data_IF_739030017592
#
_entry.id   IF_739030017592
#
_cell.length_a   1.000
_cell.length_b   1.000
_cell.length_c   1.000
_cell.angle_alpha   90.00
_cell.angle_beta   90.00
_cell.angle_gamma   90.00
#
_symmetry.space_group_name_H-M   'P 1'
#
loop_
_entity.id
_entity.type
_entity.pdbx_description
1 polymer ?
#
# COMPACT_ATOMS: atom_id res chain seq x y z
N UNK A 1 0.36 52.25 -1.67
CA UNK A 1 0.64 50.78 -1.31
C UNK A 1 -0.49 50.45 -0.47
N UNK A 2 -1.77 49.73 -0.95
CA UNK A 2 -2.93 49.61 0.26
C UNK A 2 -2.26 48.39 1.16
N UNK A 3 -2.45 48.67 2.21
CA UNK A 3 -2.54 47.77 3.39
C UNK A 3 -3.76 46.80 3.10
N UNK A 4 -2.82 45.76 3.19
CA UNK A 4 -3.86 44.43 3.32
C UNK A 4 -4.31 44.27 4.90
N UNK A 5 -4.94 44.93 4.74
CA UNK A 5 -6.13 44.20 6.40
C UNK A 5 -6.70 43.05 6.24
N UNK A 6 -5.78 41.83 7.11
CA UNK A 6 -6.30 40.84 6.78
C UNK A 6 -6.89 40.83 8.72
N UNK A 7 -7.89 40.32 8.01
CA UNK A 7 -9.06 39.62 8.97
C UNK A 7 -8.20 38.47 10.26
N UNK A 8 -8.71 39.15 11.80
CA UNK A 8 -7.81 38.11 12.71
C UNK A 8 -8.16 36.72 12.53
N UNK A 9 -9.68 36.28 12.07
CA UNK A 9 -9.94 35.11 11.80
C UNK A 9 -9.22 34.26 10.71
N UNK A 10 -8.92 34.96 9.48
CA UNK A 10 -8.18 34.58 8.55
C UNK A 10 -6.45 34.51 8.82
N UNK A 11 -5.96 35.08 9.66
CA UNK A 11 -4.90 35.31 9.89
C UNK A 11 -4.32 33.51 11.22
N UNK A 12 -5.49 33.12 12.14
CA UNK A 12 -5.42 31.99 12.84
C UNK A 12 -5.78 30.94 11.98
N UNK A 13 -6.67 30.58 10.92
CA UNK A 13 -6.48 30.24 9.66
C UNK A 13 -5.58 29.52 9.41
N UNK A 14 -4.67 30.48 8.98
CA UNK A 14 -3.31 30.58 8.67
C UNK A 14 -2.49 29.86 9.16
N UNK A 15 -2.52 30.17 10.11
CA UNK A 15 -1.12 29.88 11.14
C UNK A 15 -1.90 28.40 11.57
N UNK A 16 -2.80 28.06 12.09
CA UNK A 16 -3.37 26.83 11.98
C UNK A 16 -2.76 25.79 10.81
N UNK A 17 -3.54 26.33 9.51
CA UNK A 17 -2.68 25.93 8.28
C UNK A 17 -1.30 24.96 7.93
N UNK A 18 -0.18 26.51 8.73
CA UNK A 18 0.68 26.57 8.56
C UNK A 18 1.48 25.28 9.87
N UNK A 19 1.06 25.60 10.76
CA UNK A 19 1.36 24.30 11.92
C UNK A 19 0.99 22.78 11.16
N UNK A 20 -0.03 22.55 10.85
CA UNK A 20 -0.66 21.25 10.52
C UNK A 20 0.16 20.58 9.42
N UNK A 21 0.64 21.34 8.46
CA UNK A 21 1.59 21.21 7.19
C UNK A 21 2.50 21.31 7.47
N UNK A 22 3.18 21.66 8.27
CA UNK A 22 4.62 21.54 8.34
C UNK A 22 5.00 21.26 8.99
N UNK A 23 4.82 21.09 10.53
CA UNK A 23 5.16 20.64 11.80
C UNK A 23 4.73 19.21 11.52
N UNK A 24 3.13 18.58 11.49
CA UNK A 24 2.85 17.85 11.62
C UNK A 24 2.24 17.03 10.17
N UNK A 25 2.72 17.43 9.15
CA UNK A 25 2.80 16.62 7.94
C UNK A 25 1.45 16.43 7.48
N UNK A 26 0.31 17.08 7.64
CA UNK A 26 -0.70 17.22 7.04
C UNK A 26 -1.13 17.37 5.90
N UNK A 27 -1.78 16.85 4.88
CA UNK A 27 -1.56 17.27 3.13
C UNK A 27 -3.09 17.69 3.32
N UNK A 28 -3.34 19.45 2.16
CA UNK A 28 -4.44 19.54 2.16
C UNK A 28 -5.12 18.53 1.18
N UNK A 29 -6.70 18.25 1.52
CA UNK A 29 -7.46 17.66 0.73
C UNK A 29 -8.91 18.79 -0.17
N UNK A 30 -8.83 18.04 -1.22
CA UNK A 30 -10.12 19.18 -2.36
C UNK A 30 -11.33 18.46 -1.62
N UNK A 31 -12.36 19.21 -1.55
CA UNK A 31 -13.45 18.72 -0.70
C UNK A 31 -14.76 19.28 -2.09
N UNK A 32 -15.29 18.92 -2.31
CA UNK A 32 -16.42 19.42 -3.52
C UNK A 32 -17.13 19.73 -2.69
N UNK A 33 -18.11 20.85 -3.09
CA UNK A 33 -18.91 22.02 -2.26
C UNK A 33 -19.22 21.75 -0.91
N UNK A 34 -18.17 22.37 -0.79
CA UNK A 34 -17.82 23.24 0.85
C UNK A 34 -16.90 24.35 0.46
N UNK A 35 -17.82 25.44 1.31
CA UNK A 35 -17.17 26.62 1.46
C UNK A 35 -16.45 27.14 3.07
N UNK A 36 -15.46 27.85 2.85
CA UNK A 36 -15.13 28.30 4.50
C UNK A 36 -14.73 27.09 5.19
N UNK A 37 -14.24 26.00 4.72
CA UNK A 37 -13.47 25.01 5.40
C UNK A 37 -11.80 24.66 4.16
N UNK A 38 -11.27 24.50 5.36
CA UNK A 38 -10.00 23.45 5.27
C UNK A 38 -9.89 22.30 5.45
N UNK A 39 -9.49 22.13 4.87
CA UNK A 39 -9.62 19.83 5.30
C UNK A 39 -8.22 19.33 5.37
N UNK A 40 -7.40 18.74 5.98
CA UNK A 40 -6.23 18.42 5.65
C UNK A 40 -6.45 16.77 6.06
N UNK A 41 -5.63 16.02 5.61
CA UNK A 41 -5.15 14.70 5.82
C UNK A 41 -3.97 14.12 6.00
N UNK A 42 -3.55 13.23 7.12
CA UNK A 42 -2.47 12.29 7.48
C UNK A 42 -3.19 11.27 7.77
N UNK A 43 -2.51 10.45 7.32
CA UNK A 43 -2.80 9.20 7.57
C UNK A 43 -1.72 8.54 8.82
N UNK A 44 -0.85 8.70 8.83
CA UNK A 44 -0.39 8.22 10.51
C UNK A 44 -0.21 9.76 11.60
N UNK A 45 -0.82 10.24 11.19
CA UNK A 45 -1.14 11.60 12.39
C UNK A 45 -2.50 10.80 13.69
N UNK A 46 -2.57 11.24 14.80
CA UNK A 46 -3.07 11.51 15.88
C UNK A 46 -4.84 11.32 15.75
N UNK A 47 -4.94 12.70 14.69
CA UNK A 47 -6.52 12.38 13.94
C UNK A 47 -6.06 12.27 12.73
N UNK A 48 -6.79 11.29 12.12
CA UNK A 48 -6.18 11.26 10.33
C UNK A 48 -6.73 12.74 9.12
N UNK A 49 -7.92 13.26 9.83
CA UNK A 49 -8.66 14.30 9.19
C UNK A 49 -8.23 15.58 10.16
N UNK A 50 -8.26 16.50 9.80
CA UNK A 50 -8.24 18.05 10.50
C UNK A 50 -9.10 19.13 9.47
N UNK A 51 -9.92 19.18 10.31
CA UNK A 51 -10.79 20.32 9.68
C UNK A 51 -11.26 21.64 10.59
N UNK A 52 -11.08 22.91 9.42
CA UNK A 52 -10.63 23.67 9.80
C UNK A 52 -12.01 24.36 9.31
N UNK A 53 -13.11 24.52 10.24
CA UNK A 53 -14.43 25.65 9.79
C UNK A 53 -14.28 27.13 10.06
N UNK A 54 -14.60 27.76 9.59
CA UNK A 54 -14.71 29.12 9.43
C UNK A 54 -16.27 29.46 9.17
N UNK A 55 -17.05 28.43 9.30
CA UNK A 55 -18.47 29.07 8.93
C UNK A 55 -19.47 29.47 10.60
N UNK A 56 -20.60 30.67 10.04
CA UNK A 56 -21.09 30.57 11.98
C UNK A 56 -21.90 29.75 11.84
N UNK A 57 -21.32 28.89 13.24
CA UNK A 57 -22.49 27.83 13.86
C UNK A 57 -23.65 28.82 15.33
N UNK A 58 -25.00 29.01 15.10
CA UNK A 58 -25.50 29.61 15.79
C UNK A 58 -26.25 28.82 17.03
N UNK A 59 -26.86 27.20 16.63
CA UNK A 59 -27.58 26.49 16.74
C UNK A 59 -27.04 25.22 17.05
N UNK A 60 -28.20 24.39 17.62
CA UNK A 60 -27.97 22.93 17.67
C UNK A 60 -28.01 22.43 16.30
N UNK A 61 -29.62 23.08 15.37
CA UNK A 61 -29.81 22.20 13.92
C UNK A 61 -28.53 22.78 13.35
N UNK A 62 -27.89 23.51 13.26
CA UNK A 62 -26.86 23.63 12.08
C UNK A 62 -25.30 22.88 12.38
N UNK A 63 -25.21 22.78 14.00
CA UNK A 63 -24.57 21.94 14.74
C UNK A 63 -24.43 20.16 14.20
N UNK A 64 -25.63 20.49 14.29
CA UNK A 64 -26.18 18.69 13.86
C UNK A 64 -25.93 18.48 12.27
N UNK A 65 -26.46 19.53 11.49
CA UNK A 65 -26.10 19.48 9.93
C UNK A 65 -24.56 19.53 9.54
N UNK A 66 -23.91 20.07 10.49
CA UNK A 66 -22.43 20.36 10.13
C UNK A 66 -22.00 19.02 10.94
N UNK A 67 -22.05 18.24 11.73
CA UNK A 67 -21.88 16.72 11.81
C UNK A 67 -22.71 15.85 10.88
N UNK A 68 -23.12 15.98 10.48
CA UNK A 68 -23.86 15.07 9.22
C UNK A 68 -23.48 15.34 7.90
N UNK A 69 -22.66 16.61 7.63
CA UNK A 69 -21.76 16.64 6.34
C UNK A 69 -20.32 16.09 6.31
N UNK A 70 -19.72 16.22 8.26
CA UNK A 70 -18.58 15.59 8.27
C UNK A 70 -19.00 14.35 7.98
N UNK A 71 -19.96 13.31 9.04
CA UNK A 71 -19.74 12.18 8.37
C UNK A 71 -19.72 11.62 7.30
N UNK A 72 -20.51 12.24 6.23
CA UNK A 72 -21.02 11.96 4.66
C UNK A 72 -19.44 11.49 4.08
N UNK A 73 -18.54 13.08 4.71
CA UNK A 73 -17.40 13.44 3.84
C UNK A 73 -16.58 12.38 4.21
N UNK A 74 -16.45 11.95 5.56
CA UNK A 74 -15.55 11.07 6.09
C UNK A 74 -16.03 8.97 5.80
N UNK A 75 -16.61 8.97 5.32
CA UNK A 75 -17.70 7.91 4.26
C UNK A 75 -16.55 7.86 3.17
N UNK A 76 -17.17 8.85 2.75
CA UNK A 76 -16.59 8.81 1.09
C UNK A 76 -15.03 8.74 1.20
N UNK A 77 -14.00 9.30 2.19
CA UNK A 77 -13.08 9.09 2.42
C UNK A 77 -12.41 7.88 2.62
N UNK A 78 -13.02 7.55 3.60
CA UNK A 78 -13.10 5.70 4.11
C UNK A 78 -13.46 4.99 2.94
N UNK A 79 -14.17 4.68 2.54
CA UNK A 79 -14.25 4.18 0.66
C UNK A 79 -13.12 4.26 -0.17
N UNK A 80 -12.79 5.43 0.26
CA UNK A 80 -11.85 5.84 -1.01
C UNK A 80 -10.63 5.52 -0.83
N UNK A 81 -10.20 5.44 0.26
CA UNK A 81 -8.43 4.88 1.17
C UNK A 81 -8.16 3.87 1.84
N UNK A 82 -9.58 3.00 1.87
CA UNK A 82 -10.11 1.93 2.11
C UNK A 82 -9.58 1.39 3.66
N UNK A 83 -9.76 2.60 4.47
CA UNK A 83 -9.86 2.56 5.80
C UNK A 83 -10.77 2.31 6.83
N UNK A 84 -10.59 1.29 8.14
CA UNK A 84 -11.76 1.25 8.69
C UNK A 84 -11.53 1.61 9.53
N UNK A 85 -11.30 2.96 10.09
CA UNK A 85 -11.77 3.62 10.83
C UNK A 85 -10.84 5.11 10.37
N UNK A 86 -11.69 6.70 10.63
CA UNK A 86 -11.04 7.90 10.19
C UNK A 86 -11.62 8.65 11.58
N UNK A 87 -10.43 9.20 12.11
CA UNK A 87 -10.91 10.22 13.53
C UNK A 87 -10.78 11.07 12.91
N UNK A 88 -11.70 12.52 13.15
CA UNK A 88 -11.56 13.58 12.82
C UNK A 88 -11.54 15.16 13.68
N UNK A 89 -10.37 15.46 13.94
CA UNK A 89 -10.60 16.98 14.82
C UNK A 89 -11.16 18.22 13.96
N UNK A 90 -12.38 18.44 14.07
CA UNK A 90 -13.05 19.26 13.68
C UNK A 90 -12.87 21.08 14.53
N UNK A 91 -12.24 22.02 13.95
CA UNK A 91 -11.48 22.94 14.57
C UNK A 91 -12.64 24.15 14.20
N UNK A 92 -13.16 24.64 15.06
CA UNK A 92 -14.52 25.24 15.06
C UNK A 92 -14.37 26.58 15.41
N UNK A 93 -14.18 27.81 14.25
CA UNK A 93 -13.41 29.35 14.58
C UNK A 93 -14.81 30.27 14.67
N UNK A 94 -16.27 29.97 14.57
CA UNK A 94 -17.23 30.81 15.16
C UNK A 94 -18.55 30.10 15.66
N UNK A 95 -18.60 29.51 16.91
CA UNK A 95 -20.12 28.98 17.57
C UNK A 95 -20.33 30.01 18.37
N UNK A 96 -21.42 29.86 18.51
CA UNK A 96 -22.06 30.37 19.82
C UNK A 96 -21.52 29.92 20.73
N UNK A 97 -21.00 30.76 21.92
CA UNK A 97 -20.88 30.34 22.93
C UNK A 97 -21.24 29.91 24.34
N UNK A 98 -22.71 29.76 24.23
CA UNK A 98 -23.51 29.23 25.01
C UNK A 98 -24.15 27.73 24.35
N UNK A 99 -23.31 27.16 23.29
CA UNK A 99 -23.78 25.91 22.60
C UNK A 99 -22.82 24.43 23.20
N UNK A 100 -23.78 23.71 23.63
CA UNK A 100 -22.75 22.63 24.30
C UNK A 100 -22.59 21.88 23.12
N UNK A 101 -21.29 21.37 23.04
CA UNK A 101 -21.05 20.61 21.84
C UNK A 101 -20.53 19.46 22.53
N UNK A 102 -21.30 18.58 21.94
CA UNK A 102 -20.21 16.69 22.35
C UNK A 102 -19.85 16.77 21.09
N UNK A 103 -18.85 15.71 21.34
CA UNK A 103 -18.42 15.40 20.09
C UNK A 103 -19.10 13.31 20.08
N UNK A 104 -18.65 13.14 18.19
CA UNK A 104 -19.12 11.70 18.06
C UNK A 104 -17.82 10.83 18.08
N UNK A 105 -18.21 9.48 18.12
CA UNK A 105 -17.10 8.06 18.61
C UNK A 105 -16.09 8.56 17.73
N UNK A 106 -15.85 9.13 16.40
CA UNK A 106 -15.04 10.10 15.21
C UNK A 106 -14.60 10.94 14.75
N UNK A 107 -15.60 11.67 15.30
CA UNK A 107 -15.54 13.02 15.29
C UNK A 107 -15.49 13.96 16.50
N UNK A 108 -14.16 14.71 17.33
CA UNK A 108 -13.63 15.58 17.95
C UNK A 108 -13.67 17.01 17.78
N UNK A 109 -14.71 17.46 18.00
CA UNK A 109 -14.74 19.31 17.80
C UNK A 109 -14.49 19.90 18.84
N UNK A 110 -14.00 20.94 18.75
CA UNK A 110 -12.76 21.79 19.66
C UNK A 110 -13.14 23.30 18.86
N UNK A 111 -13.74 23.71 19.73
CA UNK A 111 -14.31 26.03 19.22
C UNK A 111 -12.84 26.55 19.62
N UNK A 112 -12.62 27.08 19.14
CA UNK A 112 -11.77 28.41 19.45
C UNK A 112 -12.33 29.61 19.29
N UNK A 113 -12.85 29.95 20.57
CA UNK A 113 -13.44 30.84 20.51
C UNK A 113 -12.31 32.16 20.93
N UNK A 114 -11.00 32.47 20.98
CA UNK A 114 -10.22 33.33 21.35
C UNK A 114 -9.23 33.29 20.36
N UNK A 115 -9.59 34.50 19.44
CA UNK A 115 -8.67 34.48 18.57
C UNK A 115 -7.05 34.36 19.00
N UNK A 116 -7.05 34.83 20.61
CA UNK A 116 -5.58 34.31 20.93
C UNK A 116 -5.37 33.09 20.72
N UNK A 117 -4.58 32.89 19.80
CA UNK A 117 -4.11 31.40 19.58
C UNK A 117 -3.43 30.45 20.62
N UNK A 118 -3.36 30.72 21.80
CA UNK A 118 -3.19 29.74 22.98
C UNK A 118 -4.11 28.79 23.18
N UNK A 119 -3.95 27.51 22.62
CA UNK A 119 -4.49 26.36 22.53
C UNK A 119 -4.98 26.02 23.94
N UNK A 120 -5.98 25.40 24.83
CA UNK A 120 -6.32 25.19 26.40
C UNK A 120 -6.74 24.21 25.89
N UNK A 121 -7.13 23.16 25.01
CA UNK A 121 -7.88 21.98 25.15
C UNK A 121 -7.60 21.11 24.94
N UNK A 122 -7.57 20.26 25.83
CA UNK A 122 -6.78 18.91 26.79
C UNK A 122 -6.61 17.75 25.36
N UNK A 123 -7.75 17.66 24.78
CA UNK A 123 -7.61 16.66 23.30
C UNK A 123 -6.53 17.05 22.51
N UNK A 124 -7.02 17.92 21.88
CA UNK A 124 -5.46 18.92 20.71
C UNK A 124 -4.33 19.07 21.93
N UNK A 125 -4.21 19.38 23.16
CA UNK A 125 -2.93 19.29 23.78
C UNK A 125 -2.16 17.95 23.65
N UNK A 126 -3.30 16.86 23.77
CA UNK A 126 -2.46 15.82 24.21
C UNK A 126 -2.12 15.16 22.63
N UNK A 127 -3.14 15.49 21.60
CA UNK A 127 -2.63 14.28 20.24
C UNK A 127 -1.62 15.72 19.81
N UNK A 128 -1.29 17.22 19.90
CA UNK A 128 -0.32 17.74 19.47
C UNK A 128 0.48 18.62 20.54
N UNK A 129 1.43 18.05 21.09
CA UNK A 129 1.74 18.75 22.38
C UNK A 129 2.57 20.01 22.24
N UNK A 130 3.29 19.64 21.19
CA UNK A 130 4.03 21.28 20.89
C UNK A 130 3.16 22.23 20.19
N UNK A 131 1.95 22.30 20.14
CA UNK A 131 1.35 23.13 19.25
C UNK A 131 1.12 24.64 19.69
N UNK A 132 1.53 24.70 21.15
CA UNK A 132 1.41 26.03 21.19
C UNK A 132 3.07 26.72 21.19
N UNK A 133 3.94 25.74 21.29
CA UNK A 133 5.35 26.37 20.87
C UNK A 133 5.59 26.89 19.39
N UNK A 134 5.40 25.94 18.17
CA UNK A 134 5.06 25.81 17.09
C UNK A 134 4.82 26.98 16.33
N UNK A 135 3.39 27.45 16.81
CA UNK A 135 2.65 28.34 16.38
C UNK A 135 3.06 30.01 15.82
N UNK A 136 3.39 29.99 14.96
CA UNK A 136 3.62 31.59 14.23
C UNK A 136 2.98 32.66 15.16
N UNK A 137 2.66 33.10 16.39
CA UNK A 137 2.45 33.62 17.58
C UNK A 137 2.90 35.49 16.91
N UNK A 138 3.76 35.73 16.86
CA UNK A 138 4.43 36.89 16.69
C UNK A 138 4.06 37.49 15.60
N UNK A 139 4.01 36.89 14.65
CA UNK A 139 4.08 37.00 13.18
C UNK A 139 2.18 37.44 12.46
N UNK A 140 2.13 38.52 11.71
CA UNK A 140 0.89 38.71 11.51
C UNK A 140 0.45 40.14 9.75
N UNK A 141 -0.49 39.64 9.68
CA UNK A 141 -0.83 40.73 8.16
C UNK A 141 0.34 39.99 7.19
N UNK A 142 1.17 40.87 6.50
CA UNK A 142 2.05 40.57 5.18
C UNK A 142 3.15 39.65 5.47
N UNK A 143 3.72 39.82 6.92
CA UNK A 143 4.91 38.91 6.90
C UNK A 143 4.39 37.72 7.06
N UNK A 144 3.01 37.04 7.78
CA UNK A 144 2.57 35.95 7.96
C UNK A 144 2.51 35.00 7.01
N UNK A 145 2.05 35.85 5.69
CA UNK A 145 1.25 35.51 4.33
C UNK A 145 2.71 35.18 3.71
N UNK A 146 3.51 35.67 3.88
CA UNK A 146 5.12 35.48 3.42
C UNK A 146 5.95 34.51 3.92
N UNK A 147 5.92 34.33 5.61
CA UNK A 147 6.42 32.74 5.87
C UNK A 147 5.62 31.81 5.61
N UNK A 148 4.07 32.04 6.14
CA UNK A 148 3.40 30.69 5.29
C UNK A 148 3.79 30.07 3.86
N UNK A 149 3.87 30.93 3.64
CA UNK A 149 4.01 30.89 1.62
C UNK A 149 5.32 30.06 1.66
N UNK A 150 6.34 30.64 2.20
CA UNK A 150 7.48 30.55 1.84
C UNK A 150 7.63 28.88 2.43
N UNK A 151 7.52 28.38 3.64
CA UNK A 151 7.51 27.52 4.45
C UNK A 151 6.89 25.83 3.77
N UNK A 152 5.34 26.56 3.44
CA UNK A 152 4.79 25.37 2.77
C UNK A 152 5.03 25.36 0.92
N UNK A 153 5.73 25.88 0.81
CA UNK A 153 6.27 26.17 -0.73
C UNK A 153 7.93 25.24 -0.58
N UNK A 154 8.25 25.10 0.59
CA UNK A 154 9.63 24.37 0.91
C UNK A 154 8.93 23.10 1.17
N UNK A 155 8.02 22.82 1.72
CA UNK A 155 7.83 21.34 2.58
C UNK A 155 7.63 21.15 0.79
N UNK A 156 6.30 21.89 0.21
CA UNK A 156 6.02 21.09 -1.50
C UNK A 156 7.25 20.34 -2.28
N UNK A 157 7.80 21.45 -2.21
CA UNK A 157 9.37 20.79 -2.82
C UNK A 157 10.31 19.65 -2.37
N UNK A 158 10.46 19.46 -1.60
CA UNK A 158 10.90 18.35 -0.53
C UNK A 158 9.83 17.34 -0.75
N UNK A 159 8.76 17.12 -0.51
CA UNK A 159 7.53 15.85 -0.87
C UNK A 159 7.62 15.92 -2.59
N UNK A 160 7.85 16.78 -3.01
CA UNK A 160 7.94 16.41 -4.65
C UNK A 160 8.80 15.75 -4.87
N UNK A 161 10.01 15.82 -4.15
CA UNK A 161 11.55 15.20 -4.81
C UNK A 161 11.88 14.05 -3.99
N UNK A 162 10.66 13.81 -2.96
CA UNK A 162 10.09 12.45 -2.45
C UNK A 162 9.73 11.40 -3.66
N UNK A 163 8.44 12.01 -3.73
CA UNK A 163 7.59 11.54 -4.70
C UNK A 163 8.39 10.98 -6.29
N UNK A 164 8.91 12.52 -6.79
CA UNK A 164 9.67 12.05 -7.64
C UNK A 164 10.78 10.41 -7.72
N UNK A 165 11.40 10.57 -6.82
CA UNK A 165 12.78 9.67 -6.37
C UNK A 165 11.72 8.45 -6.01
N UNK A 166 10.32 8.19 -5.99
CA UNK A 166 10.19 7.10 -5.48
C UNK A 166 9.27 6.38 -6.95
N UNK A 167 8.63 7.82 -7.34
CA UNK A 167 7.93 7.45 -8.84
C UNK A 167 8.95 7.43 -10.11
N UNK A 168 9.85 7.57 -9.93
CA UNK A 168 10.87 7.93 -11.75
C UNK A 168 10.71 6.72 -12.12
N UNK A 169 10.76 6.31 -13.41
CA UNK A 169 10.58 5.10 -13.77
C UNK A 169 12.27 4.70 -13.92
N UNK A 170 12.15 3.69 -12.76
CA UNK A 170 13.95 2.93 -13.15
C UNK A 170 14.16 1.93 -14.68
N UNK A 171 14.87 1.51 -14.77
CA UNK A 171 14.90 0.49 -16.14
C UNK A 171 14.83 -0.56 -15.87
N UNK A 172 14.19 -1.55 -16.08
CA UNK A 172 13.65 -2.22 -16.40
C UNK A 172 14.33 -3.40 -17.52
N UNK A 173 15.56 -4.25 -16.28
CA UNK A 173 16.27 -5.09 -16.76
C UNK A 173 16.50 -6.61 -16.32
N UNK A 174 15.87 -6.34 -15.55
CA UNK A 174 15.75 -8.07 -14.57
C UNK A 174 14.51 -9.11 -14.90
N UNK A 175 13.01 -8.27 -14.95
CA UNK A 175 12.09 -8.85 -15.75
C UNK A 175 12.32 -9.21 -17.12
N UNK A 176 13.32 -8.53 -18.11
CA UNK A 176 13.65 -8.82 -19.29
C UNK A 176 14.29 -10.27 -19.15
N UNK A 177 15.59 -10.41 -18.21
CA UNK A 177 16.37 -11.22 -18.47
C UNK A 177 15.56 -12.35 -17.58
N UNK A 178 14.77 -12.56 -16.77
CA UNK A 178 14.24 -13.24 -16.35
C UNK A 178 12.96 -14.28 -17.35
N UNK A 179 12.16 -13.04 -18.21
CA UNK A 179 11.53 -13.78 -19.07
C UNK A 179 12.47 -14.21 -20.66
N UNK A 180 13.46 -13.91 -20.53
CA UNK A 180 14.48 -14.23 -21.63
C UNK A 180 14.94 -15.75 -20.91
N UNK A 181 15.16 -16.04 -19.85
CA UNK A 181 15.57 -17.46 -19.03
C UNK A 181 14.31 -18.36 -19.42
N UNK A 182 13.14 -17.84 -19.07
CA UNK A 182 12.00 -18.69 -19.24
C UNK A 182 12.10 -19.00 -20.58
N UNK A 183 11.76 -18.31 -21.41
CA UNK A 183 11.84 -18.51 -22.89
C UNK A 183 12.97 -19.83 -23.61
N UNK A 184 14.26 -19.24 -22.72
CA UNK A 184 15.28 -20.14 -23.05
C UNK A 184 14.84 -21.45 -22.84
N UNK A 185 14.36 -21.83 -21.33
CA UNK A 185 14.27 -22.92 -20.72
C UNK A 185 13.42 -23.86 -21.21
N UNK A 186 12.16 -23.29 -21.65
CA UNK A 186 10.88 -23.74 -23.04
C UNK A 186 11.37 -23.84 -23.95
N UNK A 187 12.25 -23.28 -24.46
CA UNK A 187 13.02 -23.99 -25.73
C UNK A 187 13.81 -25.21 -25.83
N UNK A 188 14.62 -25.33 -24.66
CA UNK A 188 15.10 -26.52 -24.38
C UNK A 188 14.57 -27.51 -23.64
N UNK A 189 12.77 -27.27 -23.27
CA UNK A 189 12.10 -28.72 -22.71
C UNK A 189 11.47 -28.78 -24.38
N UNK A 190 11.40 -27.60 -24.91
CA UNK A 190 10.38 -28.60 -26.41
C UNK A 190 11.05 -29.35 -27.50
N UNK A 191 12.87 -28.66 -27.27
CA UNK A 191 13.63 -29.90 -28.18
C UNK A 191 13.72 -30.99 -27.58
N UNK A 192 13.72 -31.60 -25.75
CA UNK A 192 13.94 -32.86 -25.53
C UNK A 192 12.51 -33.81 -25.22
N UNK A 193 11.47 -32.49 -25.11
CA UNK A 193 9.71 -33.33 -25.13
C UNK A 193 9.00 -33.46 -26.13
N UNK A 194 9.23 -32.51 -26.99
CA UNK A 194 8.52 -32.59 -28.74
C UNK A 194 6.98 -31.86 -28.75
N UNK A 195 6.21 -31.98 -29.49
CA UNK A 195 4.83 -31.01 -30.14
C UNK A 195 3.71 -30.94 -28.83
N UNK A 196 4.24 -32.31 -28.05
CA UNK A 196 3.06 -32.49 -26.89
C UNK A 196 3.25 -31.53 -25.57
N UNK A 197 4.38 -30.63 -25.76
CA UNK A 197 4.73 -29.56 -24.39
C UNK A 197 3.86 -28.51 -25.74
N UNK A 198 3.73 -28.36 -26.60
CA UNK A 198 2.75 -26.85 -27.13
C UNK A 198 1.49 -27.20 -26.26
N UNK A 199 0.96 -28.37 -26.57
CA UNK A 199 -0.13 -28.82 -26.16
C UNK A 199 -0.30 -28.91 -25.14
N UNK A 200 0.24 -29.01 -24.60
CA UNK A 200 0.29 -29.42 -22.63
C UNK A 200 -0.21 -30.78 -22.78
N UNK A 201 -0.01 -31.77 -23.47
CA UNK A 201 -1.08 -33.20 -23.52
C UNK A 201 -0.13 -34.27 -22.80
N UNK A 202 1.45 -34.04 -22.64
CA UNK A 202 2.70 -34.68 -22.09
C UNK A 202 3.17 -34.59 -21.17
N UNK A 203 3.93 -35.40 -20.30
CA UNK A 203 4.75 -35.16 -19.40
C UNK A 203 6.33 -34.11 -20.40
N UNK A 204 6.41 -32.88 -19.77
CA UNK A 204 7.38 -32.21 -19.83
C UNK A 204 8.79 -33.04 -18.94
N UNK A 205 9.75 -33.30 -19.82
CA UNK A 205 10.70 -33.73 -20.02
C UNK A 205 11.91 -33.53 -18.58
N UNK A 206 11.99 -31.60 -18.62
CA UNK A 206 12.90 -30.81 -18.02
C UNK A 206 11.66 -30.35 -16.16
N UNK A 207 10.29 -30.97 -17.04
CA UNK A 207 8.99 -30.50 -15.75
C UNK A 207 9.28 -31.93 -14.45
N UNK A 208 9.59 -33.02 -15.14
CA UNK A 208 9.69 -33.99 -14.38
C UNK A 208 11.17 -34.15 -13.56
N UNK A 209 12.02 -33.27 -14.39
CA UNK A 209 13.43 -33.07 -13.86
C UNK A 209 13.58 -32.70 -12.58
N UNK A 210 13.44 -31.40 -12.75
CA UNK A 210 13.42 -30.10 -12.14
C UNK A 210 12.17 -29.68 -11.79
N UNK A 211 10.73 -29.41 -12.08
CA UNK A 211 9.82 -29.23 -11.18
C UNK A 211 9.71 -29.95 -9.98
N UNK A 212 8.95 -28.61 -9.49
CA UNK A 212 8.99 -29.07 -7.61
C UNK A 212 7.41 -29.61 -7.40
N UNK A 213 7.78 -30.88 -6.88
CA UNK A 213 7.39 -31.96 -6.31
C UNK A 213 7.81 -32.67 -4.78
N UNK A 214 6.89 -32.27 -4.30
CA UNK A 214 6.69 -32.99 -2.90
C UNK A 214 7.35 -34.18 -1.84
N UNK A 215 7.26 -35.40 -2.78
CA UNK A 215 8.00 -35.94 -2.75
C UNK A 215 9.41 -36.18 -2.87
N UNK A 216 10.08 -35.44 -3.85
CA UNK A 216 11.34 -35.13 -4.39
C UNK A 216 12.30 -34.46 -3.36
N UNK A 217 11.64 -33.02 -2.79
CA UNK A 217 11.95 -32.09 -1.66
C UNK A 217 12.15 -33.33 -0.46
N UNK A 218 10.96 -33.96 0.24
CA UNK A 218 11.70 -34.66 1.67
C UNK A 218 11.85 -35.95 1.25
N UNK A 219 11.40 -36.86 0.21
CA UNK A 219 12.71 -38.42 0.34
C UNK A 219 13.71 -38.26 -0.69
N UNK A 220 14.26 -36.87 -1.74
CA UNK A 220 15.06 -37.40 -2.13
C UNK A 220 16.28 -36.15 -2.01
N UNK A 221 15.59 -35.42 -1.09
CA UNK A 221 16.46 -34.09 -0.75
C UNK A 221 16.79 -33.01 -1.89
N UNK A 222 15.73 -32.99 -2.59
CA UNK A 222 15.76 -32.12 -4.35
C UNK A 222 15.53 -30.55 -3.92
N UNK A 223 16.26 -29.67 -2.79
CA UNK A 223 15.66 -28.92 -2.83
C UNK A 223 16.20 -27.77 -3.73
N UNK A 224 16.33 -27.73 -4.39
CA UNK A 224 17.15 -26.88 -5.52
C UNK A 224 15.76 -27.12 -6.65
N UNK A 225 14.94 -27.83 -6.42
CA UNK A 225 13.33 -27.89 -7.42
C UNK A 225 12.39 -26.92 -6.94
N UNK A 226 12.60 -26.00 -6.07
CA UNK A 226 11.51 -24.76 -5.09
C UNK A 226 12.80 -23.61 -6.02
N UNK A 227 13.47 -23.67 -6.72
CA UNK A 227 14.10 -22.43 -7.42
C UNK A 227 13.84 -22.89 -9.38
N UNK A 228 14.20 -24.45 -9.39
CA UNK A 228 14.01 -24.59 -10.61
C UNK A 228 13.04 -24.80 -11.23
N UNK A 229 11.68 -25.20 -10.47
CA UNK A 229 10.09 -24.91 -11.23
C UNK A 229 9.58 -23.56 -11.83
N UNK A 230 10.41 -22.53 -11.17
CA UNK A 230 9.89 -21.34 -11.19
C UNK A 230 9.93 -20.79 -12.75
N UNK A 231 11.08 -21.82 -13.51
CA UNK A 231 11.36 -21.46 -14.94
C UNK A 231 10.40 -22.31 -16.17
N UNK A 232 9.82 -23.38 -15.42
CA UNK A 232 9.41 -24.29 -16.41
C UNK A 232 7.91 -24.20 -16.71
N UNK A 233 7.83 -24.99 -17.60
CA UNK A 233 6.30 -24.06 -17.95
C UNK A 233 5.62 -25.64 -18.99
N UNK A 234 4.53 -25.77 -18.55
CA UNK A 234 3.93 -27.18 -18.62
C UNK A 234 3.40 -27.30 -20.11
N UNK A 235 3.19 -26.14 -20.77
CA UNK A 235 2.24 -25.48 -22.33
C UNK A 235 2.80 -23.96 -22.99
N UNK A 236 2.22 -24.31 -24.14
CA UNK A 236 2.60 -22.94 -24.88
C UNK A 236 1.38 -21.66 -24.52
N UNK A 237 0.49 -21.83 -23.95
CA UNK A 237 -0.26 -20.36 -23.21
C UNK A 237 -0.53 -20.41 -21.81
N UNK A 238 0.42 -21.94 -21.19
CA UNK A 238 0.90 -21.54 -20.16
C UNK A 238 1.96 -20.66 -19.32
N UNK A 239 2.92 -20.53 -20.55
CA UNK A 239 4.02 -19.90 -20.84
C UNK A 239 3.75 -18.42 -20.74
N UNK A 240 2.95 -18.06 -22.19
CA UNK A 240 2.63 -16.99 -22.35
C UNK A 240 1.73 -16.29 -21.22
N UNK A 241 1.38 -16.71 -21.12
CA UNK A 241 0.42 -16.19 -19.64
C UNK A 241 1.29 -15.60 -18.27
N UNK A 242 2.31 -16.41 -17.85
CA UNK A 242 3.19 -15.88 -17.41
C UNK A 242 4.49 -14.74 -17.99
N UNK A 243 4.80 -15.22 -18.94
CA UNK A 243 5.61 -14.16 -19.52
C UNK A 243 5.09 -12.85 -19.57
N UNK A 244 3.52 -12.54 -20.41
CA UNK A 244 2.38 -11.31 -19.93
C UNK A 244 2.62 -11.05 -18.84
N UNK A 245 2.20 -11.81 -17.75
CA UNK A 245 2.02 -11.00 -16.32
C UNK A 245 3.20 -10.74 -15.59
N UNK A 246 4.39 -11.27 -16.29
CA UNK A 246 5.69 -11.03 -15.51
C UNK A 246 5.69 -9.79 -16.03
N UNK A 247 5.82 -9.26 -17.35
CA UNK A 247 6.55 -8.24 -17.96
C UNK A 247 5.45 -6.70 -17.33
N UNK A 248 4.20 -6.98 -17.28
CA UNK A 248 3.52 -6.29 -16.90
C UNK A 248 3.81 -5.94 -15.66
N UNK A 249 3.58 -7.40 -14.37
CA UNK A 249 3.81 -6.85 -13.32
C UNK A 249 5.11 -6.49 -12.62
N UNK A 250 6.21 -7.47 -13.09
CA UNK A 250 7.04 -7.58 -13.01
C UNK A 250 8.10 -6.40 -12.91
N UNK A 251 7.67 -5.83 -14.38
CA UNK A 251 8.32 -4.49 -14.59
C UNK A 251 8.00 -3.31 -13.62
N UNK A 252 6.47 -2.90 -13.25
CA UNK A 252 6.05 -2.50 -11.90
C UNK A 252 7.17 -2.52 -11.13
N UNK A 253 6.95 -3.69 -10.59
CA UNK A 253 7.65 -3.84 -9.44
C UNK A 253 9.22 -3.77 -8.86
N UNK A 254 9.94 -3.74 -10.31
CA UNK A 254 11.39 -3.42 -10.10
C UNK A 254 11.69 -1.95 -10.50
N UNK A 255 10.84 -1.26 -10.94
CA UNK A 255 10.28 0.34 -10.63
C UNK A 255 10.42 0.46 -9.52
N UNK A 256 9.66 -0.01 -8.71
CA UNK A 256 9.23 0.59 -7.84
C UNK A 256 10.24 0.78 -6.08
N UNK A 257 10.55 -0.95 -6.45
CA UNK A 257 11.53 -1.66 -5.25
C UNK A 257 12.74 -1.31 -5.69
N UNK A 258 13.17 -1.43 -7.00
CA UNK A 258 14.55 -1.48 -7.28
C UNK A 258 15.12 -3.17 -7.61
N UNK A 259 16.26 -3.07 -8.61
CA UNK A 259 16.53 -4.35 -9.06
C UNK A 259 16.81 -5.35 -7.66
N UNK A 260 17.21 -5.36 -6.88
CA UNK A 260 17.65 -6.13 -5.83
C UNK A 260 16.67 -7.04 -4.81
N UNK A 261 15.97 -5.37 -4.32
CA UNK A 261 14.65 -6.10 -3.65
C UNK A 261 13.79 -6.59 -4.83
N UNK A 262 13.39 -6.44 -6.19
CA UNK A 262 12.84 -7.02 -7.01
C UNK A 262 13.27 -8.75 -7.10
N UNK A 263 14.80 -8.69 -7.25
CA UNK A 263 14.62 -10.42 -7.29
C UNK A 263 14.52 -11.41 -6.03
N UNK A 264 15.03 -10.32 -4.68
CA UNK A 264 14.58 -11.66 -3.57
C UNK A 264 13.41 -11.47 -3.59
N UNK A 265 12.06 -10.47 -4.07
CA UNK A 265 10.82 -10.81 -3.66
C UNK A 265 10.13 -11.74 -4.72
N UNK A 266 11.03 -11.69 -5.75
CA UNK A 266 10.49 -12.70 -7.11
C UNK A 266 10.91 -13.61 -6.76
N UNK A 267 12.26 -14.45 -5.90
CA UNK A 267 12.67 -15.57 -5.84
C UNK A 267 12.09 -16.74 -4.77
N UNK A 268 12.01 -15.67 -3.16
CA UNK A 268 11.77 -15.63 -1.82
C UNK A 268 9.74 -15.74 -2.31
N UNK A 269 9.62 -15.31 -3.18
CA UNK A 269 7.64 -16.01 -3.50
C UNK A 269 7.34 -16.82 -4.17
N UNK A 270 8.48 -17.24 -5.04
CA UNK A 270 8.44 -18.76 -5.81
C UNK A 270 8.60 -19.71 -4.85
N UNK A 271 9.48 -19.70 -4.32
CA UNK A 271 9.94 -20.34 -2.98
C UNK A 271 8.87 -20.98 -2.10
N UNK A 272 7.98 -19.46 -1.87
CA UNK A 272 6.98 -19.99 -0.53
C UNK A 272 5.61 -20.72 -1.35
N UNK A 273 5.76 -20.49 -2.54
CA UNK A 273 4.54 -20.35 -3.39
C UNK A 273 4.90 -22.40 -3.62
N UNK A 274 5.96 -22.79 -4.07
CA UNK A 274 6.59 -23.90 -3.97
C UNK A 274 5.98 -24.72 -2.50
N UNK A 275 6.71 -24.27 -1.83
CA UNK A 275 6.66 -24.76 -0.44
C UNK A 275 5.47 -25.37 -0.02
N UNK A 276 4.29 -23.79 0.24
CA UNK A 276 2.62 -24.16 0.76
C UNK A 276 2.28 -25.14 -0.02
N UNK A 277 2.22 -25.34 -1.50
CA UNK A 277 2.22 -26.06 -2.39
C UNK A 277 2.57 -27.60 -2.17
N UNK A 278 3.49 -27.87 -2.04
CA UNK A 278 4.15 -29.17 -1.39
C UNK A 278 4.12 -29.66 -0.54
N UNK A 279 3.42 -28.82 0.76
CA UNK A 279 2.88 -29.02 1.74
C UNK A 279 1.74 -29.45 1.79
N UNK A 280 0.86 -28.93 1.24
CA UNK A 280 -0.81 -29.21 1.03
C UNK A 280 -0.98 -30.75 0.26
N UNK A 281 -0.16 -30.64 -0.73
CA UNK A 281 -0.27 -31.70 -2.17
C UNK A 281 0.22 -32.97 -1.19
N UNK A 282 1.03 -32.82 -0.31
CA UNK A 282 1.37 -34.18 0.15
C UNK A 282 0.57 -34.30 1.47
N UNK A 283 -0.01 -33.38 2.41
CA UNK A 283 -1.14 -33.79 3.32
C UNK A 283 -2.16 -34.20 2.61
N UNK A 284 -2.46 -34.30 1.36
CA UNK A 284 -3.96 -34.40 0.34
C UNK A 284 -3.59 -35.94 -0.02
N UNK A 285 -2.45 -36.33 0.03
CA UNK A 285 -1.92 -37.64 -0.49
C UNK A 285 -1.63 -36.99 -2.29
N UNK A 286 -1.52 -36.38 -2.59
CA UNK A 286 -1.67 -35.54 -4.40
C UNK A 286 -0.10 -35.59 -4.32
N UNK A 287 -0.03 -35.89 -5.53
CA UNK A 287 1.82 -36.06 -6.00
C UNK A 287 1.77 -35.40 -6.90
N UNK A 288 1.47 -34.06 -6.95
CA UNK A 288 1.00 -32.95 -7.88
C UNK A 288 2.52 -32.49 -8.52
N UNK A 289 3.01 -32.32 -10.01
CA UNK A 289 4.48 -31.28 -10.72
C UNK A 289 3.68 -29.78 -10.24
N UNK A 290 4.45 -28.94 -9.57
CA UNK A 290 4.24 -27.40 -9.89
C UNK A 290 5.34 -27.26 -10.63
N UNK A 291 4.97 -26.29 -11.28
CA UNK A 291 5.80 -25.72 -12.59
C UNK A 291 4.93 -24.07 -12.69
N UNK A 292 6.12 -23.25 -13.02
CA UNK A 292 5.77 -21.95 -13.64
C UNK A 292 6.37 -20.42 -13.17
N UNK A 293 6.48 -19.76 -13.59
CA UNK A 293 6.82 -18.22 -12.80
C UNK A 293 5.73 -17.83 -11.85
N UNK A 294 4.30 -18.46 -12.16
CA UNK A 294 2.87 -18.03 -11.41
C UNK A 294 3.04 -17.80 -10.08
N UNK A 295 3.56 -18.47 -9.10
CA UNK A 295 3.94 -18.49 -7.75
C UNK A 295 4.50 -16.89 -7.58
N UNK A 296 5.69 -17.04 -8.03
CA UNK A 296 6.43 -15.59 -8.10
C UNK A 296 5.95 -14.45 -8.23
N UNK A 297 5.01 -14.35 -9.63
CA UNK A 297 4.06 -13.77 -10.34
C UNK A 297 2.92 -13.17 -8.71
N UNK A 298 2.45 -13.91 -8.76
CA UNK A 298 1.58 -13.88 -7.46
C UNK A 298 1.97 -13.17 -6.35
N UNK A 299 3.25 -13.36 -5.89
CA UNK A 299 4.05 -12.60 -4.46
C UNK A 299 4.35 -11.06 -5.63
N UNK A 300 4.51 -11.05 -6.66
CA UNK A 300 4.45 -9.50 -7.24
C UNK A 300 3.55 -9.04 -7.39
N UNK A 301 2.67 -9.69 -7.37
CA UNK A 301 0.89 -8.82 -6.70
C UNK A 301 0.58 -8.97 -5.13
N UNK A 302 1.31 -9.52 -4.42
CA UNK A 302 1.31 -9.21 -2.99
C UNK A 302 2.18 -7.81 -2.70
N UNK A 303 3.27 -8.00 -3.51
CA UNK A 303 4.03 -6.37 -3.63
C UNK A 303 3.55 -5.35 -4.05
N UNK A 304 2.67 -4.96 -4.54
CA UNK A 304 1.45 -4.44 -5.24
C UNK A 304 0.52 -4.29 -4.46
N UNK A 305 -0.05 -5.40 -3.97
CA UNK A 305 -1.09 -4.91 -2.49
C UNK A 305 -0.57 -3.95 -1.39
N UNK A 306 0.54 -4.65 -0.81
CA UNK A 306 1.83 -4.08 0.17
C UNK A 306 1.67 -2.20 -0.51
N UNK A 307 2.71 -2.16 -1.38
CA UNK A 307 2.56 -1.00 -2.51
C UNK A 307 1.26 -0.07 -2.26
N UNK A 308 0.57 -0.72 -2.47
CA UNK A 308 -0.55 0.12 -3.36
C UNK A 308 -1.54 0.52 -1.42
N UNK A 309 -1.03 -0.34 -0.67
CA UNK A 309 -1.73 -0.14 0.63
C UNK A 309 -1.01 0.97 1.37
N UNK A 310 0.22 1.08 1.36
CA UNK A 310 1.27 1.69 1.55
C UNK A 310 1.10 3.32 1.20
N UNK A 311 1.13 3.29 0.11
CA UNK A 311 0.30 4.92 -0.96
C UNK A 311 -0.53 4.97 -0.75
N UNK A 312 -1.55 4.33 -0.18
CA UNK A 312 -3.34 3.93 -0.37
C UNK A 312 -4.06 5.63 -0.54
N UNK A 313 -3.32 6.74 -0.43
CA UNK A 313 -3.56 8.14 -0.63
C UNK A 313 -3.51 8.36 -1.94
N UNK A 314 -2.32 7.88 -2.86
CA UNK A 314 -2.22 8.21 -4.28
C UNK A 314 -2.64 7.20 -4.96
N UNK A 315 -2.98 5.28 -4.60
CA UNK A 315 -2.86 4.40 -5.34
C UNK A 315 -4.08 3.61 -4.78
N UNK A 316 -5.09 4.17 -4.07
CA UNK A 316 -6.50 3.58 -3.37
C UNK A 316 -7.28 3.29 -4.46
N UNK A 317 -7.29 4.12 -5.22
CA UNK A 317 -7.94 3.66 -6.37
C UNK A 317 -7.72 2.78 -7.90
N UNK A 318 -6.82 2.73 -7.78
CA UNK A 318 -6.03 1.43 -8.67
C UNK A 318 -5.85 0.50 -7.45
N UNK A 319 -5.81 0.70 -6.24
CA UNK A 319 -5.91 -0.81 -5.55
C UNK A 319 -6.74 -1.67 -5.63
N UNK A 320 -8.11 -0.81 -5.39
CA UNK A 320 -9.29 -1.30 -5.41
C UNK A 320 -10.23 -1.76 -6.54
N UNK A 321 -9.70 -0.93 -8.24
CA UNK A 321 -10.54 -0.72 -9.19
C UNK A 321 -9.87 -1.76 -10.24
N UNK A 322 -8.06 -1.93 -9.91
CA UNK A 322 -7.23 -2.74 -10.69
C UNK A 322 -6.54 -3.78 -10.55
N UNK A 323 -5.66 -3.94 -8.59
CA UNK A 323 -4.77 -4.93 -8.24
C UNK A 323 -5.59 -5.71 -7.64
N UNK A 324 -6.62 -5.50 -6.82
CA UNK A 324 -7.52 -6.82 -5.86
C UNK A 324 -8.10 -7.25 -6.89
N UNK A 325 -9.11 -6.57 -7.87
CA UNK A 325 -10.00 -7.45 -8.55
C UNK A 325 -9.53 -8.61 -9.43
N UNK A 326 -7.97 -8.25 -10.02
CA UNK A 326 -7.09 -9.16 -10.79
C UNK A 326 -6.98 -10.23 -10.38
N UNK A 327 -6.83 -9.84 -8.79
CA UNK A 327 -6.25 -10.80 -7.84
C UNK A 327 -6.99 -11.98 -7.71
N UNK A 328 -8.14 -11.28 -7.52
CA UNK A 328 -9.57 -12.45 -7.01
C UNK A 328 -9.80 -13.14 -8.01
N UNK A 329 -9.80 -12.80 -9.30
CA UNK A 329 -10.16 -12.90 -10.59
C UNK A 329 -9.35 -14.00 -10.96
N UNK A 330 -8.04 -14.22 -11.22
CA UNK A 330 -7.31 -14.96 -11.11
C UNK A 330 -6.86 -16.23 -10.18
N UNK A 331 -7.38 -16.01 -8.96
CA UNK A 331 -7.30 -16.97 -7.58
C UNK A 331 -8.94 -17.45 -8.10
N UNK A 332 -9.59 -16.96 -8.63
CA UNK A 332 -11.11 -17.88 -8.81
C UNK A 332 -10.97 -19.05 -10.09
N UNK A 333 -10.33 -17.90 -11.25
CA UNK A 333 -10.07 -18.93 -12.46
C UNK A 333 -8.95 -20.15 -12.23
N UNK A 334 -8.05 -20.20 -11.00
CA UNK A 334 -7.48 -20.98 -11.01
C UNK A 334 -8.28 -21.87 -9.94
N UNK A 335 -9.10 -22.24 -8.95
CA UNK A 335 -10.16 -22.99 -8.54
C UNK A 335 -10.84 -23.56 -9.51
N UNK A 336 -11.26 -22.95 -10.53
CA UNK A 336 -12.24 -23.50 -11.51
C UNK A 336 -11.64 -24.33 -13.04
N UNK A 337 -9.82 -24.41 -13.37
CA UNK A 337 -9.28 -24.32 -14.00
C UNK A 337 -8.59 -25.79 -13.41
N UNK A 338 -8.34 -26.61 -13.99
CA UNK A 338 -7.55 -27.86 -13.51
C UNK A 338 -6.49 -27.84 -13.97
N UNK A 339 -5.22 -27.80 -12.84
CA UNK A 339 -4.12 -28.05 -13.72
C UNK A 339 -3.50 -26.80 -12.90
N UNK A 340 -4.10 -26.02 -12.88
CA UNK A 340 -4.06 -24.58 -11.77
C UNK A 340 -3.25 -24.99 -10.45
N UNK A 341 -2.52 -24.66 -9.83
CA UNK A 341 -1.79 -24.14 -8.52
C UNK A 341 -1.78 -23.31 -7.70
N UNK A 342 -3.50 -23.22 -7.35
CA UNK A 342 -3.84 -22.48 -6.25
C UNK A 342 -2.67 -22.25 -4.95
N UNK A 343 -2.32 -23.38 -4.44
CA UNK A 343 -1.66 -23.24 -3.16
C UNK A 343 -0.27 -22.67 -3.30
N UNK A 344 0.34 -22.75 -4.75
CA UNK A 344 1.19 -22.05 -5.33
C UNK A 344 1.38 -20.30 -5.15
N UNK A 345 0.17 -19.85 -5.72
CA UNK A 345 -0.25 -18.94 -6.19
C UNK A 345 -0.12 -18.03 -4.76
N UNK A 346 -1.34 -18.55 -3.50
CA UNK A 346 -1.67 -17.99 -2.35
C UNK A 346 -0.55 -17.87 -1.80
N UNK A 347 0.26 -19.46 -1.45
CA UNK A 347 2.02 -19.54 -0.85
C UNK A 347 2.43 -18.41 -1.21
N UNK A 348 3.17 -17.88 -2.42
CA UNK A 348 3.66 -16.51 -3.50
C UNK A 348 2.52 -15.43 -2.57
N UNK A 349 1.87 -15.31 -3.45
CA UNK A 349 1.04 -13.98 -2.97
C UNK A 349 1.45 -13.46 -1.54
N UNK A 350 1.32 -13.95 -0.73
CA UNK A 350 1.73 -14.16 1.61
C UNK A 350 3.20 -13.70 1.07
N UNK A 351 4.12 -14.96 0.47
CA UNK A 351 5.25 -14.55 1.12
C UNK A 351 5.90 -13.16 0.18
N UNK A 352 5.49 -12.73 -1.00
CA UNK A 352 5.69 -11.86 -1.64
C UNK A 352 5.44 -10.34 -1.06
N UNK A 353 4.04 -10.07 -0.72
CA UNK A 353 3.64 -9.57 0.84
C UNK A 353 4.84 -8.93 1.70
N UNK A 354 4.72 -10.38 2.72
CA UNK A 354 5.55 -10.02 3.67
C UNK A 354 6.90 -10.12 3.43
N UNK A 355 7.42 -10.16 2.10
CA UNK A 355 9.17 -9.98 1.63
C UNK A 355 8.62 -8.42 1.69
N UNK A 356 8.15 -7.69 0.62
CA UNK A 356 8.05 -6.75 0.62
C UNK A 356 8.09 -5.56 1.65
N UNK A 357 7.45 -6.20 2.80
CA UNK A 357 7.29 -5.72 3.77
C UNK A 357 8.57 -5.56 4.84
N UNK A 358 9.21 -6.55 4.85
CA UNK A 358 10.95 -6.51 5.45
C UNK A 358 12.15 -5.79 4.69
N UNK A 359 11.84 -5.95 3.07
CA UNK A 359 12.77 -5.05 2.72
C UNK A 359 12.26 -3.58 2.14
N UNK A 360 11.21 -3.46 3.03
CA UNK A 360 10.45 -1.87 2.63
C UNK A 360 10.96 -1.02 1.93
N UNK A 361 9.57 -0.39 1.31
CA UNK A 361 8.98 0.47 0.32
C UNK A 361 10.42 2.04 0.69
N UNK A 362 11.15 2.58 -0.19
CA UNK A 362 11.85 3.76 -0.24
C UNK A 362 11.02 5.54 0.57
N UNK A 363 11.92 5.11 1.13
CA UNK A 363 11.66 6.66 2.09
C UNK A 363 10.30 6.61 2.93
N UNK A 364 9.97 5.70 3.22
CA UNK A 364 8.51 5.41 3.99
C UNK A 364 8.68 4.19 4.93
N UNK A 365 8.97 3.14 4.83
CA UNK A 365 8.78 2.41 5.25
C UNK A 365 9.90 2.89 7.01
N UNK A 366 9.24 1.98 8.43
CA UNK A 366 9.56 2.75 9.51
C UNK A 366 10.68 0.78 9.70
N UNK A 367 11.15 1.25 10.92
CA UNK A 367 12.07 -0.22 10.98
C UNK A 367 11.61 -1.62 11.63
N UNK A 368 10.11 -0.61 12.52
CA UNK A 368 9.41 -1.57 12.79
C UNK A 368 8.72 -2.32 11.86
N UNK A 369 7.94 -1.73 11.17
CA UNK A 369 7.42 -2.61 9.75
C UNK A 369 8.36 -3.58 9.17
N UNK A 370 9.11 -2.83 8.86
CA UNK A 370 10.40 -4.05 8.36
C UNK A 370 10.25 -4.88 9.55
N UNK A 371 10.69 -4.89 10.43
CA UNK A 371 11.06 -6.16 11.20
C UNK A 371 10.11 -7.01 11.28
N UNK A 372 8.29 -6.29 12.02
CA UNK A 372 7.38 -6.94 11.46
C UNK A 372 7.24 -8.16 10.45
N UNK A 373 7.52 -7.22 9.02
CA UNK A 373 7.85 -7.81 7.73
C UNK A 373 8.93 -8.95 7.67
N UNK A 374 9.57 -8.99 8.01
CA UNK A 374 10.57 -10.54 8.28
C UNK A 374 10.07 -11.53 9.11
N UNK A 375 9.78 -11.05 10.69
CA UNK A 375 9.33 -11.84 11.43
C UNK A 375 8.29 -12.48 10.77
N UNK A 376 6.62 -12.09 10.10
CA UNK A 376 5.76 -12.29 9.48
C UNK A 376 6.36 -13.55 7.91
N UNK A 377 7.55 -13.12 7.69
CA UNK A 377 8.01 -14.22 6.24
C UNK A 377 8.69 -15.34 7.29
N UNK A 378 9.24 -15.08 7.84
CA UNK A 378 10.04 -16.03 8.97
C UNK A 378 9.05 -16.92 9.45
N UNK A 379 8.42 -16.98 9.83
CA UNK A 379 7.13 -17.57 10.78
C UNK A 379 6.55 -18.25 9.37
N UNK A 380 5.72 -17.36 8.35
CA UNK A 380 5.14 -18.10 7.48
C UNK A 380 5.99 -19.28 6.52
N UNK A 381 6.91 -19.22 6.76
CA UNK A 381 8.07 -20.14 5.51
C UNK A 381 8.07 -21.52 6.46
N UNK A 382 8.14 -20.86 8.00
CA UNK A 382 8.73 -22.23 8.67
C UNK A 382 7.54 -22.89 8.90
N UNK A 383 5.87 -22.29 8.99
CA UNK A 383 4.75 -23.33 9.33
C UNK A 383 4.77 -23.71 8.37
N UNK A 384 4.86 -23.47 6.66
CA UNK A 384 5.02 -24.57 5.35
C UNK A 384 6.37 -25.16 5.43
N UNK A 385 7.56 -25.01 5.62
CA UNK A 385 8.38 -25.71 5.77
C UNK A 385 7.99 -26.99 6.96
N UNK A 386 7.89 -26.54 8.53
CA UNK A 386 7.08 -27.73 9.04
C UNK A 386 5.86 -28.56 8.22
N UNK A 387 4.81 -28.20 7.96
CA UNK A 387 3.79 -28.94 7.38
C UNK A 387 4.45 -29.79 6.33
N UNK A 388 5.88 -29.16 5.91
CA UNK A 388 5.95 -30.55 4.62
C UNK A 388 6.93 -31.46 5.25
N UNK A 389 7.43 -31.24 6.16
CA UNK A 389 8.13 -31.94 7.49
C UNK A 389 7.68 -33.41 7.62
N UNK A 390 6.32 -32.56 8.30
CA UNK A 390 5.91 -33.75 9.32
C UNK A 390 4.80 -34.87 8.41
#
# INVERSE_FOLDING_TARGET
>A
MSTIVMNKKDEVIMKLVHYFITEENYNPIVVNGVKDEIWLENSEGPYRIIRINSNNIFNKEQLRYDFFKIESIVKQIKKKTLSFSVNTLNILLDVNEDLTIEGTKNITPVPLLDNDLNIKDPEILEAFPDINEKLLKDTSGVELIINVTKDINAKTERDNKVYEKTFTPKPIILTYLIILACIIVFFIDFILTGPDLIAGSGISVLGYKLGDHAGSLVYNNEWYRLVTHIFLHGSLIHIICNLYSLFIIGGQIETFLGRAKFLFVFFISGIGGGLLSSAINLMQGNNILAVGASGAIFGLMGSLLYFGFYYRTYLGEALKRQIIPVIIMNLALGFMISGIDNFAHIGGLVTGLFATMAVGVESKSKKVDRFNGFLCLVVFLGLTLFLLLK
#
